data_IF_111300742547
#
_entry.id   IF_111300742547
#
_cell.length_a   1.000
_cell.length_b   1.000
_cell.length_c   1.000
_cell.angle_alpha   90.00
_cell.angle_beta   90.00
_cell.angle_gamma   90.00
#
_symmetry.space_group_name_H-M   'P 1'
#
loop_
_entity.id
_entity.type
_entity.pdbx_description
1 polymer ?
#
# COMPACT_ATOMS: atom_id res chain seq x y z
N UNK A 1 -4.35 24.02 -21.26
CA UNK A 1 -2.51 24.20 -21.21
C UNK A 1 -2.31 23.36 -19.62
N UNK A 2 -1.96 22.16 -20.29
CA UNK A 2 -1.14 21.83 -18.73
C UNK A 2 0.15 22.30 -18.21
N UNK A 3 -0.01 22.47 -16.96
CA UNK A 3 0.93 23.80 -15.93
C UNK A 3 1.88 22.55 -15.58
N UNK A 4 3.15 22.70 -16.15
CA UNK A 4 4.41 22.47 -15.52
C UNK A 4 4.30 22.34 -13.93
N UNK A 5 4.07 23.13 -13.39
CA UNK A 5 4.16 23.47 -11.89
C UNK A 5 3.38 22.11 -11.65
N UNK A 6 2.18 21.45 -11.76
CA UNK A 6 1.24 20.27 -11.66
C UNK A 6 2.01 19.41 -11.85
N UNK A 7 2.73 19.08 -13.16
CA UNK A 7 3.31 17.82 -13.16
C UNK A 7 4.90 17.62 -12.34
N UNK A 8 5.52 18.58 -11.95
CA UNK A 8 6.44 18.85 -10.82
C UNK A 8 5.95 18.44 -9.55
N UNK A 9 4.73 19.25 -8.89
CA UNK A 9 4.48 18.57 -7.64
C UNK A 9 3.84 17.32 -7.11
N UNK A 10 3.44 16.78 -8.50
CA UNK A 10 2.85 15.25 -8.82
C UNK A 10 3.95 14.26 -8.37
N UNK A 11 5.19 14.77 -8.96
CA UNK A 11 6.14 13.90 -9.18
C UNK A 11 6.72 14.10 -8.08
N UNK A 12 6.99 15.33 -7.31
CA UNK A 12 7.85 15.34 -5.80
C UNK A 12 6.99 14.84 -4.99
N UNK A 13 5.50 14.70 -4.90
CA UNK A 13 4.93 13.97 -4.14
C UNK A 13 4.60 12.78 -4.13
N UNK A 14 4.72 11.90 -5.19
CA UNK A 14 5.09 10.47 -6.09
C UNK A 14 6.23 10.08 -4.90
N UNK A 15 7.69 10.59 -5.18
CA UNK A 15 8.62 10.43 -4.97
C UNK A 15 8.65 10.44 -3.30
N UNK A 16 7.90 11.40 -2.94
CA UNK A 16 7.93 11.21 -1.33
C UNK A 16 7.40 9.94 -0.78
N UNK A 17 5.99 10.20 -1.43
CA UNK A 17 5.08 8.90 -0.91
C UNK A 17 5.91 7.43 -0.81
N UNK A 18 6.35 7.04 -2.17
CA UNK A 18 7.36 6.25 -2.14
C UNK A 18 8.22 5.89 -1.56
N UNK A 19 9.41 7.18 -1.42
CA UNK A 19 10.30 7.02 -0.02
C UNK A 19 9.96 6.69 1.25
N UNK A 20 9.18 7.49 1.59
CA UNK A 20 8.34 6.80 2.91
C UNK A 20 7.61 6.16 3.35
N UNK A 21 7.08 5.64 2.42
CA UNK A 21 6.48 4.45 2.37
C UNK A 21 7.19 2.88 2.30
N UNK A 22 8.41 3.39 1.06
CA UNK A 22 9.12 1.77 1.24
C UNK A 22 10.23 1.67 2.90
N UNK A 23 10.37 3.00 3.39
CA UNK A 23 10.91 3.21 4.73
C UNK A 23 10.30 2.57 5.91
N UNK A 24 8.93 2.87 6.01
CA UNK A 24 8.19 2.32 6.80
C UNK A 24 7.65 1.53 7.11
N UNK A 25 7.13 0.65 5.50
CA UNK A 25 6.87 -0.82 5.19
C UNK A 25 8.55 -1.81 5.64
N UNK A 26 9.77 -1.16 5.30
CA UNK A 26 10.98 -2.02 5.69
C UNK A 26 11.19 -2.08 7.26
N UNK A 27 10.47 -1.25 8.00
CA UNK A 27 10.46 -1.07 9.15
C UNK A 27 9.73 -2.06 9.69
N UNK A 28 8.32 -1.84 9.60
CA UNK A 28 7.36 -2.88 9.77
C UNK A 28 7.56 -3.77 9.49
N UNK A 29 8.18 -4.24 8.16
CA UNK A 29 8.96 -5.38 7.91
C UNK A 29 9.96 -6.39 8.68
N UNK A 30 10.89 -5.68 9.35
CA UNK A 30 12.13 -5.74 10.17
C UNK A 30 11.40 -6.03 12.14
N UNK A 31 10.57 -5.49 12.67
CA UNK A 31 9.84 -5.86 13.25
C UNK A 31 9.06 -7.00 13.30
N UNK A 32 8.64 -6.97 12.15
CA UNK A 32 7.25 -8.42 12.31
C UNK A 32 8.30 -9.90 12.39
N UNK A 33 9.48 -9.63 11.69
CA UNK A 33 10.30 -11.05 11.43
C UNK A 33 11.32 -10.65 12.92
N UNK A 34 10.99 -9.88 13.65
CA UNK A 34 12.16 -9.93 14.97
C UNK A 34 10.93 -10.53 16.05
N UNK A 35 9.45 -10.23 16.05
CA UNK A 35 9.40 -9.63 17.14
C UNK A 35 7.99 -10.75 17.38
N UNK A 36 7.44 -11.05 16.32
CA UNK A 36 5.88 -11.05 15.74
C UNK A 36 6.01 -12.93 15.35
N UNK A 37 7.42 -13.70 15.01
CA UNK A 37 7.44 -14.60 14.47
C UNK A 37 6.06 -15.59 14.39
N UNK A 38 5.18 -15.47 13.57
CA UNK A 38 3.76 -16.26 13.33
C UNK A 38 3.96 -17.71 13.23
N UNK A 39 3.59 -17.77 14.33
CA UNK A 39 3.32 -20.09 14.39
C UNK A 39 2.30 -20.15 13.18
N UNK A 40 2.56 -21.08 12.20
CA UNK A 40 1.99 -20.74 10.80
C UNK A 40 0.85 -21.85 10.82
N UNK A 41 0.35 -21.78 12.01
CA UNK A 41 -1.01 -23.03 12.46
C UNK A 41 -1.93 -22.54 11.98
N UNK A 42 -2.61 -20.87 11.08
CA UNK A 42 -3.42 -20.97 10.03
C UNK A 42 -3.12 -19.67 8.80
N UNK A 43 -2.88 -20.24 7.44
CA UNK A 43 -1.96 -19.74 6.41
C UNK A 43 -2.96 -18.10 6.35
N UNK A 44 -4.35 -18.40 6.72
CA UNK A 44 -5.21 -16.89 6.17
C UNK A 44 -4.91 -16.13 7.13
N UNK A 45 -4.96 -16.38 8.38
CA UNK A 45 -4.66 -15.08 9.45
C UNK A 45 -3.34 -15.03 9.42
N UNK A 46 -2.35 -15.68 8.69
CA UNK A 46 -1.02 -15.04 8.34
C UNK A 46 -1.11 -14.29 7.65
N UNK A 47 -1.66 -14.55 6.31
CA UNK A 47 -1.56 -13.34 5.47
C UNK A 47 -1.74 -12.36 5.75
N UNK A 48 -3.94 -12.52 6.21
CA UNK A 48 -4.19 -11.45 6.52
C UNK A 48 -3.62 -10.34 7.70
N UNK A 49 -2.54 -10.64 8.32
CA UNK A 49 -2.22 -9.97 9.31
C UNK A 49 -0.87 -9.30 9.13
N UNK A 50 -0.13 -9.77 7.89
CA UNK A 50 1.21 -9.24 7.19
C UNK A 50 0.46 -8.29 6.39
N UNK A 51 -0.55 -8.37 5.52
CA UNK A 51 -1.64 -7.49 4.92
C UNK A 51 -1.83 -6.12 5.78
N UNK A 52 -2.48 -6.38 6.26
CA UNK A 52 -2.75 -5.35 7.81
C UNK A 52 -1.44 -4.39 8.02
N UNK A 53 -0.33 -4.96 8.71
CA UNK A 53 0.87 -4.63 9.18
C UNK A 53 1.61 -3.98 8.17
N UNK A 54 1.77 -4.50 6.49
CA UNK A 54 2.69 -4.00 5.70
C UNK A 54 1.45 -2.82 4.99
N UNK A 55 0.36 -3.04 4.66
CA UNK A 55 -0.57 -2.09 3.95
C UNK A 55 -0.29 -0.69 5.02
N UNK A 56 -0.95 -0.89 6.56
CA UNK A 56 -0.85 -0.01 6.81
C UNK A 56 0.60 0.98 7.33
N UNK A 57 1.27 0.43 7.37
CA UNK A 57 2.61 1.10 7.55
C UNK A 57 3.22 2.08 6.39
N UNK A 58 3.02 1.07 5.11
CA UNK A 58 3.05 1.79 3.68
C UNK A 58 2.05 3.00 4.03
N UNK A 59 0.75 2.81 4.26
CA UNK A 59 -0.04 4.06 4.34
C UNK A 59 0.18 5.22 5.22
N UNK A 60 0.92 5.25 6.07
CA UNK A 60 1.17 6.25 6.97
C UNK A 60 2.56 6.98 6.03
N UNK A 61 3.23 6.76 5.29
CA UNK A 61 4.16 7.23 4.58
C UNK A 61 3.63 7.47 3.42
N UNK A 62 2.60 7.36 2.55
CA UNK A 62 1.81 7.61 1.64
C UNK A 62 0.47 8.95 2.15
N UNK A 63 0.23 8.48 2.88
CA UNK A 63 -1.18 9.93 3.30
C UNK A 63 -0.58 11.18 3.18
N UNK A 64 0.44 11.23 4.29
CA UNK A 64 1.27 12.49 4.23
C UNK A 64 2.01 13.13 3.10
N UNK A 65 2.40 12.53 2.04
CA UNK A 65 2.76 13.03 1.23
C UNK A 65 1.87 13.69 -0.24
N UNK A 66 0.46 13.15 0.07
CA UNK A 66 -0.70 13.04 -0.33
C UNK A 66 -1.59 14.05 0.14
N UNK A 67 -1.53 14.28 1.69
CA UNK A 67 -2.22 15.59 2.30
C UNK A 67 -2.17 16.79 1.58
N UNK A 68 -3.27 17.38 1.54
CA UNK A 68 -2.70 19.08 0.98
C UNK A 68 -3.69 19.90 1.71
N UNK A 69 -3.30 20.74 2.77
CA UNK A 69 -4.38 21.47 3.57
C UNK A 69 -5.39 22.92 3.02
N UNK A 70 -5.39 23.03 1.89
CA UNK A 70 -5.96 23.91 1.34
C UNK A 70 -7.18 23.14 0.72
N UNK A 71 -7.24 21.63 0.73
CA UNK A 71 -8.24 20.49 0.50
C UNK A 71 -9.26 20.44 1.57
N UNK A 72 -10.43 20.33 1.21
CA UNK A 72 -11.64 20.06 2.49
C UNK A 72 -11.22 19.01 3.02
N UNK A 73 -11.44 18.96 4.61
CA UNK A 73 -10.84 17.63 5.27
C UNK A 73 -11.86 17.12 5.19
N UNK A 74 -13.04 16.65 4.78
CA UNK A 74 -13.49 15.41 4.54
C UNK A 74 -13.26 14.52 2.87
N UNK A 75 -12.63 15.94 2.12
CA UNK A 75 -11.37 14.89 0.91
C UNK A 75 -10.49 14.19 1.31
N UNK A 76 -9.78 14.78 2.33
CA UNK A 76 -8.72 14.54 2.58
C UNK A 76 -8.79 12.82 3.62
N UNK A 77 -9.62 13.08 4.04
CA UNK A 77 -10.34 11.76 4.90
C UNK A 77 -10.43 10.83 4.32
N UNK A 78 -11.61 10.91 3.43
CA UNK A 78 -11.89 10.09 1.93
C UNK A 78 -10.54 9.84 1.13
N UNK A 79 -9.43 10.58 0.81
CA UNK A 79 -8.28 10.27 0.26
C UNK A 79 -7.46 9.14 1.61
N UNK A 80 -7.21 9.53 2.53
CA UNK A 80 -6.76 8.34 3.22
C UNK A 80 -7.43 7.24 3.88
N UNK A 81 -8.10 7.43 3.70
CA UNK A 81 -9.22 6.15 4.15
C UNK A 81 -8.77 4.88 2.98
N UNK A 82 -9.30 5.77 1.58
CA UNK A 82 -9.04 4.16 0.32
C UNK A 82 -7.61 4.41 0.28
N UNK A 83 -6.65 5.13 0.82
CA UNK A 83 -5.47 4.49 0.80
C UNK A 83 -4.80 3.63 1.15
N UNK A 84 -5.51 4.06 2.92
CA UNK A 84 -5.08 3.13 3.92
C UNK A 84 -5.80 1.48 3.35
N UNK A 85 -7.49 1.72 2.63
CA UNK A 85 -7.75 0.33 2.41
C UNK A 85 -7.08 -0.28 1.11
N UNK A 86 -7.05 0.25 -0.09
CA UNK A 86 -6.33 0.27 -1.32
C UNK A 86 -4.90 -0.92 -1.56
N UNK A 87 -3.83 0.22 -0.29
CA UNK A 87 -2.34 -0.57 0.01
C UNK A 87 -2.47 -1.50 0.67
N UNK A 88 -3.79 -1.74 1.29
CA UNK A 88 -3.49 -3.78 2.44
C UNK A 88 -3.94 -4.53 1.29
N UNK A 89 -5.36 -4.05 0.56
CA UNK A 89 -5.54 -5.15 -0.56
C UNK A 89 -4.89 -5.17 -1.89
N UNK A 90 -4.19 -4.39 -2.07
CA UNK A 90 -2.74 -4.26 -3.41
C UNK A 90 -1.60 -5.13 -2.57
N UNK A 91 -1.89 -5.15 -1.03
CA UNK A 91 -0.50 -5.92 -1.13
C UNK A 91 -0.85 -7.45 -0.89
N UNK A 92 -1.61 -7.64 -1.10
CA UNK A 92 -2.42 -9.18 -1.41
C UNK A 92 -2.93 -9.45 -2.88
N UNK A 93 -3.19 -8.52 -3.26
CA UNK A 93 -3.25 -8.53 -5.08
C UNK A 93 -2.51 -9.02 -5.56
N UNK A 94 -1.10 -8.17 -5.60
CA UNK A 94 0.18 -8.07 -6.55
C UNK A 94 0.69 -9.59 -6.13
N UNK A 95 0.39 -10.87 -4.97
CA UNK A 95 1.07 -11.89 -4.84
C UNK A 95 0.09 -12.46 -5.71
N UNK A 96 -1.26 -12.47 -5.71
CA UNK A 96 -2.32 -13.44 -6.96
C UNK A 96 -1.60 -13.32 -7.94
N UNK A 97 -1.21 -12.57 -8.34
CA UNK A 97 -0.77 -11.71 -10.01
C UNK A 97 0.64 -12.72 -10.16
N UNK A 98 1.25 -12.50 -8.62
CA UNK A 98 2.77 -13.10 -8.92
C UNK A 98 2.59 -14.74 -8.58
N UNK A 99 1.81 -15.34 -8.65
CA UNK A 99 1.42 -16.81 -8.50
C UNK A 99 1.49 -17.32 -7.06
N UNK A 100 1.73 -16.30 -6.54
CA UNK A 100 1.68 -17.03 -4.68
C UNK A 100 0.40 -18.02 -4.12
N UNK A 101 -0.48 -17.76 -4.92
CA UNK A 101 -1.97 -18.55 -5.14
C UNK A 101 -2.70 -18.09 -3.53
N UNK A 102 -2.49 -17.10 -2.87
CA UNK A 102 -3.08 -16.54 -1.49
C UNK A 102 -4.42 -16.71 -1.50
N UNK A 103 -5.38 -17.13 -2.36
CA UNK A 103 -6.81 -16.41 -2.57
C UNK A 103 -7.12 -18.01 -1.72
N UNK A 104 -6.07 -19.14 -2.13
CA UNK A 104 -6.80 -20.34 -1.91
C UNK A 104 -6.66 -21.08 -0.73
N UNK A 105 -5.10 -20.22 0.29
CA UNK A 105 -5.66 -20.25 1.61
C UNK A 105 -6.59 -19.36 2.28
N UNK A 106 -7.07 -17.97 1.72
CA UNK A 106 -7.93 -17.21 2.40
C UNK A 106 -9.67 -17.87 2.12
N UNK A 107 -9.76 -18.56 0.82
CA UNK A 107 -11.27 -19.08 0.25
C UNK A 107 -11.28 -20.42 -0.04
N UNK A 108 -10.23 -21.05 -0.08
CA UNK A 108 -10.55 -22.53 -0.44
C UNK A 108 -10.05 -23.90 0.12
N UNK A 109 -9.55 -23.26 1.47
CA UNK A 109 -8.84 -24.27 2.04
C UNK A 109 -7.69 -25.04 1.80
N UNK A 110 -6.18 -24.75 1.38
CA UNK A 110 -5.28 -25.44 0.91
C UNK A 110 -5.16 -26.41 0.38
N UNK A 111 -4.79 -26.90 -0.99
CA UNK A 111 -3.87 -27.41 -2.07
C UNK A 111 -2.65 -26.95 -1.79
N UNK A 112 -1.65 -27.79 -1.55
CA UNK A 112 -0.19 -27.51 -1.60
C UNK A 112 0.63 -26.32 -2.69
N UNK A 113 0.70 -25.18 -2.08
CA UNK A 113 1.29 -23.60 -2.41
C UNK A 113 2.68 -24.36 -2.93
N UNK A 114 3.39 -24.61 -4.51
CA UNK A 114 4.65 -24.42 -4.64
C UNK A 114 5.54 -23.64 -3.78
N UNK A 115 7.10 -24.04 -3.28
CA UNK A 115 8.36 -23.64 -2.11
C UNK A 115 8.53 -22.24 -2.93
N UNK A 116 7.53 -21.45 -2.02
CA UNK A 116 7.91 -19.81 -2.76
C UNK A 116 8.58 -19.45 -0.82
N UNK A 117 9.33 -18.91 -0.96
CA UNK A 117 10.13 -18.30 0.20
C UNK A 117 9.46 -17.11 0.68
N UNK A 118 9.40 -17.11 1.92
CA UNK A 118 8.44 -15.89 2.91
C UNK A 118 8.93 -14.94 2.09
N UNK A 119 9.99 -14.74 2.05
CA UNK A 119 10.80 -13.21 1.61
C UNK A 119 10.08 -12.79 0.16
N UNK A 120 10.01 -13.99 -0.57
CA UNK A 120 9.40 -13.59 -2.02
C UNK A 120 7.82 -13.05 -2.13
N UNK A 121 6.86 -13.74 -0.99
CA UNK A 121 5.81 -12.98 -0.61
C UNK A 121 5.83 -11.92 -0.20
N UNK A 122 6.69 -11.71 0.36
CA UNK A 122 6.27 -10.17 1.52
C UNK A 122 7.53 -8.84 0.62
N UNK A 123 8.87 -9.42 -0.42
CA UNK A 123 8.64 -8.44 -1.95
C UNK A 123 7.53 -7.80 -2.70
N UNK A 124 6.47 -9.04 -2.89
CA UNK A 124 5.07 -8.53 -3.36
C UNK A 124 4.20 -7.73 -2.28
N UNK A 125 3.66 -8.16 -1.17
CA UNK A 125 3.03 -7.10 -0.69
C UNK A 125 3.72 -5.61 -0.25
N UNK A 126 4.85 -5.87 -0.17
CA UNK A 126 5.23 -4.32 0.12
C UNK A 126 5.26 -3.96 -1.30
N UNK A 127 5.52 -4.05 -2.37
CA UNK A 127 6.09 -3.45 -3.60
C UNK A 127 4.33 -3.15 -3.95
N UNK A 128 3.33 -4.36 -3.51
CA UNK A 128 1.60 -3.95 -3.90
C UNK A 128 1.46 -2.79 -2.82
N UNK A 129 1.53 -2.65 -1.87
CA UNK A 129 1.42 -1.51 -0.75
C UNK A 129 1.73 -0.39 -1.30
N UNK A 130 3.18 -0.36 -1.43
CA UNK A 130 3.80 1.28 -1.74
C UNK A 130 2.37 1.43 -3.60
N UNK A 131 2.75 0.75 -4.10
CA UNK A 131 1.86 1.02 -5.79
C UNK A 131 0.86 1.45 -5.62
N UNK A 132 0.41 0.64 -4.60
CA UNK A 132 -1.54 0.36 -4.75
C UNK A 132 -2.08 1.86 -4.21
N UNK A 133 -1.19 2.34 -2.82
CA UNK A 133 -1.25 3.35 -2.11
C UNK A 133 -1.32 4.91 -2.60
N UNK A 134 0.44 4.45 -3.58
CA UNK A 134 0.58 6.10 -4.20
C UNK A 134 -0.53 5.96 -5.27
N UNK A 135 -0.76 5.30 -6.24
CA UNK A 135 -1.56 5.18 -7.24
C UNK A 135 -3.09 6.03 -7.34
N UNK A 136 -3.73 5.53 -5.56
CA UNK A 136 -4.81 6.57 -4.97
C UNK A 136 -4.28 7.93 -5.28
N UNK A 137 -3.34 8.03 -3.81
CA UNK A 137 -3.11 9.24 -4.08
C UNK A 137 -2.43 10.10 -5.21
N UNK A 138 -2.18 9.77 -6.26
CA UNK A 138 -2.08 10.52 -7.68
C UNK A 138 -3.42 10.90 -7.89
N UNK A 139 -4.33 9.77 -7.71
CA UNK A 139 -5.56 9.43 -8.47
C UNK A 139 -6.43 10.89 -7.74
N UNK A 140 -6.10 10.93 -6.87
CA UNK A 140 -6.67 12.28 -5.42
C UNK A 140 -6.30 13.45 -6.33
N UNK A 141 -4.60 13.56 -6.31
CA UNK A 141 -3.85 14.65 -6.31
C UNK A 141 -4.47 15.53 -8.04
N UNK A 142 -4.28 14.57 -8.93
CA UNK A 142 -5.51 14.79 -10.50
C UNK A 142 -6.73 15.43 -10.19
N UNK A 143 -7.80 14.24 -9.18
CA UNK A 143 -9.11 15.01 -9.16
C UNK A 143 -9.12 16.21 -8.34
N UNK A 144 -8.61 16.42 -7.17
CA UNK A 144 -8.72 17.79 -6.89
C UNK A 144 -7.93 19.04 -8.00
N UNK A 145 -6.46 18.43 -8.43
CA UNK A 145 -6.26 19.59 -9.76
C UNK A 145 -7.54 19.97 -10.77
N UNK A 146 -8.62 19.06 -11.22
CA UNK A 146 -9.40 19.33 -12.09
C UNK A 146 -10.58 19.93 -11.40
N UNK A 147 -11.31 19.78 -10.32
CA UNK A 147 -12.16 20.05 -9.81
C UNK A 147 -12.29 21.10 -8.59
N UNK A 148 -11.43 21.62 -7.54
CA UNK A 148 -11.13 22.29 -6.68
C UNK A 148 -9.91 23.63 -7.19
N UNK A 149 -8.84 23.24 -8.49
CA UNK A 149 -8.16 24.18 -9.36
C UNK A 149 -7.50 24.65 -8.17
N UNK A 150 -6.84 23.18 -7.28
CA UNK A 150 -5.64 23.54 -6.14
C UNK A 150 -4.16 23.54 -7.27
N UNK A 151 -3.94 24.61 -7.58
CA UNK A 151 -2.27 24.86 -8.21
C UNK A 151 -1.26 25.24 -6.96
#
# INVERSE_FOLDING_TARGET
>A
MFRMELVVSAIARLLAGVFFSAILVVLAWSFVKVFLQPAASDTTMYFLKHALLIGGAASVGIIPAWWNTDTPLITNFKMALTVLIVSMLSSWALNEIRGVETHYALFAGVHRVEVFSVRYMLEGMMAGAVIGGNLIGLGFSIYRGLIYREF
#
